data_IF_419339200188
#
_entry.id   IF_419339200188
#
_cell.length_a   1.000
_cell.length_b   1.000
_cell.length_c   1.000
_cell.angle_alpha   90.00
_cell.angle_beta   90.00
_cell.angle_gamma   90.00
#
_symmetry.space_group_name_H-M   'P 1'
#
loop_
_entity.id
_entity.type
_entity.pdbx_description
1 polymer ?
#
# COMPACT_ATOMS: atom_id res chain seq x y z
N UNK A 1 15.66 15.22 -29.38
CA UNK A 1 14.46 15.44 -28.08
C UNK A 1 14.40 16.57 -27.39
N UNK A 2 12.87 17.09 -27.60
CA UNK A 2 12.51 18.59 -26.84
C UNK A 2 12.32 18.11 -25.45
N UNK A 3 13.43 18.34 -24.62
CA UNK A 3 12.84 18.91 -23.29
C UNK A 3 10.89 18.75 -22.60
N UNK A 4 11.11 18.22 -22.31
CA UNK A 4 9.27 18.23 -21.74
C UNK A 4 9.34 19.52 -20.74
N UNK A 5 8.78 20.37 -20.41
CA UNK A 5 8.93 21.26 -19.87
C UNK A 5 8.44 20.84 -18.28
N UNK A 6 8.92 21.54 -17.51
CA UNK A 6 9.11 21.43 -16.33
C UNK A 6 7.82 21.68 -15.43
N UNK A 7 6.88 20.64 -14.79
CA UNK A 7 5.58 20.64 -14.50
C UNK A 7 5.89 19.63 -13.27
N UNK A 8 4.82 20.45 -12.39
CA UNK A 8 4.27 19.42 -10.71
C UNK A 8 4.28 17.79 -11.33
N UNK A 9 3.53 17.22 -12.86
CA UNK A 9 3.19 15.95 -13.28
C UNK A 9 5.00 15.43 -13.63
N UNK A 10 5.03 16.46 -13.96
CA UNK A 10 7.02 15.62 -14.32
C UNK A 10 7.69 14.77 -13.44
N UNK A 11 7.71 16.76 -11.95
CA UNK A 11 7.81 16.34 -10.92
C UNK A 11 8.15 14.95 -9.70
N UNK A 12 6.65 14.88 -9.64
CA UNK A 12 5.95 13.24 -8.90
C UNK A 12 6.31 12.34 -9.72
N UNK A 13 6.31 12.81 -11.08
CA UNK A 13 6.67 11.39 -12.04
C UNK A 13 8.47 11.24 -11.90
N UNK A 14 8.87 12.22 -11.46
CA UNK A 14 10.69 11.59 -11.13
C UNK A 14 10.69 11.43 -9.67
N UNK A 15 9.99 11.80 -8.83
CA UNK A 15 9.74 11.44 -7.26
C UNK A 15 9.67 10.18 -7.00
N UNK A 16 8.65 9.95 -8.28
CA UNK A 16 7.88 8.40 -7.86
C UNK A 16 8.97 7.21 -8.11
N UNK A 17 9.91 7.19 -9.40
CA UNK A 17 10.95 6.35 -9.69
C UNK A 17 12.01 6.96 -9.13
N UNK A 18 12.60 7.94 -8.80
CA UNK A 18 13.74 8.00 -7.30
C UNK A 18 13.11 7.13 -6.22
N UNK A 19 11.95 7.16 -5.83
CA UNK A 19 11.53 6.77 -4.56
C UNK A 19 11.20 4.93 -4.36
N UNK A 20 10.73 4.78 -6.15
CA UNK A 20 10.66 3.22 -6.47
C UNK A 20 12.37 2.65 -6.50
N UNK A 21 13.13 3.37 -7.11
CA UNK A 21 14.43 2.62 -7.77
C UNK A 21 15.91 2.92 -6.36
N UNK A 22 16.06 3.85 -5.52
CA UNK A 22 16.48 4.59 -4.76
C UNK A 22 16.12 4.26 -3.17
N UNK A 23 14.70 4.39 -3.20
CA UNK A 23 14.09 4.59 -1.89
C UNK A 23 13.80 5.64 -1.11
N UNK A 24 12.88 5.85 -0.18
CA UNK A 24 12.45 7.17 0.00
C UNK A 24 13.58 8.02 0.72
N UNK A 25 14.68 6.95 1.22
CA UNK A 25 15.72 8.20 1.74
C UNK A 25 16.41 9.05 0.87
N UNK A 26 16.37 8.41 -0.22
CA UNK A 26 17.33 9.33 -1.44
C UNK A 26 16.30 10.91 -2.34
N UNK A 27 15.10 10.18 -2.21
CA UNK A 27 13.83 11.30 -2.12
C UNK A 27 14.56 12.97 -1.74
N UNK A 28 15.23 13.71 -2.32
CA UNK A 28 15.51 15.20 -2.33
C UNK A 28 14.98 15.78 -3.14
N UNK A 29 14.83 17.28 -3.28
CA UNK A 29 14.67 18.02 -4.42
C UNK A 29 15.80 18.35 -4.69
N UNK A 30 17.23 17.89 -4.40
CA UNK A 30 18.20 18.08 -5.72
C UNK A 30 18.26 16.76 -6.52
N UNK A 31 18.34 15.40 -5.86
CA UNK A 31 18.13 14.59 -6.64
C UNK A 31 16.63 14.47 -7.37
N UNK A 32 15.60 15.30 -7.80
CA UNK A 32 14.87 15.27 -8.21
C UNK A 32 15.08 16.35 -9.37
N UNK A 33 15.87 17.45 -9.24
CA UNK A 33 16.28 18.45 -10.02
C UNK A 33 17.27 17.50 -10.77
N UNK A 34 18.09 16.78 -10.76
CA UNK A 34 18.84 16.09 -11.33
C UNK A 34 18.56 14.84 -12.21
N UNK A 35 17.57 14.46 -11.64
CA UNK A 35 16.65 13.69 -12.50
C UNK A 35 15.88 14.01 -13.85
N UNK A 36 15.56 15.66 -13.40
CA UNK A 36 15.22 16.06 -14.42
C UNK A 36 16.26 16.91 -15.44
N UNK A 37 17.43 17.12 -15.22
CA UNK A 37 18.11 17.78 -15.88
C UNK A 37 17.75 19.21 -16.29
N UNK A 38 17.28 19.56 -14.71
CA UNK A 38 16.86 21.28 -14.48
C UNK A 38 18.02 21.85 -12.94
N UNK A 39 17.59 23.10 -12.73
CA UNK A 39 18.29 23.80 -11.84
C UNK A 39 17.21 23.92 -10.22
N UNK A 40 17.80 23.42 -8.90
CA UNK A 40 17.01 23.11 -8.00
C UNK A 40 16.35 24.30 -8.15
N UNK A 41 16.45 25.69 -7.87
CA UNK A 41 15.95 26.87 -7.76
C UNK A 41 14.15 27.06 -8.76
N UNK A 42 14.41 26.10 -10.04
CA UNK A 42 13.45 25.77 -11.13
C UNK A 42 12.09 24.70 -10.16
N UNK A 43 12.85 23.85 -9.46
CA UNK A 43 11.95 23.44 -8.52
C UNK A 43 10.65 24.16 -7.67
N UNK A 44 11.21 24.92 -6.91
CA UNK A 44 10.93 25.90 -6.19
C UNK A 44 9.77 26.83 -6.52
N UNK A 45 9.60 27.05 -7.94
CA UNK A 45 8.54 27.58 -8.48
C UNK A 45 7.37 26.44 -8.52
N UNK A 46 7.64 25.21 -8.47
CA UNK A 46 6.28 24.07 -8.41
C UNK A 46 6.23 23.68 -7.51
N UNK A 47 7.04 23.73 -6.23
CA UNK A 47 7.08 22.68 -5.00
C UNK A 47 7.83 23.68 -3.98
N UNK A 48 7.09 23.66 -2.62
CA UNK A 48 7.47 24.68 -1.69
C UNK A 48 9.08 23.83 -1.12
N UNK A 49 8.81 22.36 -0.53
CA UNK A 49 9.38 21.83 0.43
C UNK A 49 9.29 20.11 -0.13
N UNK A 50 10.17 19.85 0.71
CA UNK A 50 10.10 17.89 0.34
C UNK A 50 8.86 17.53 0.95
N UNK A 51 8.25 18.39 2.42
CA UNK A 51 6.52 17.66 2.43
C UNK A 51 5.69 17.72 1.28
N UNK A 52 5.45 19.06 0.69
CA UNK A 52 4.79 19.40 -0.16
C UNK A 52 5.29 17.49 -1.40
N UNK A 53 6.05 17.56 -1.62
CA UNK A 53 6.66 16.44 -2.81
C UNK A 53 6.27 15.15 -2.00
N UNK A 54 5.96 14.95 -1.11
CA UNK A 54 5.26 13.84 -0.58
C UNK A 54 4.19 13.26 -0.50
N UNK A 55 3.48 14.70 0.08
CA UNK A 55 2.32 14.79 -0.41
C UNK A 55 1.75 14.77 -1.78
N UNK A 56 1.98 15.43 -2.64
CA UNK A 56 1.61 15.32 -3.57
C UNK A 56 2.14 13.35 -4.72
N UNK A 57 3.35 12.90 -3.71
CA UNK A 57 3.37 11.67 -4.16
C UNK A 57 2.66 10.42 -3.53
N UNK A 58 2.10 11.18 -2.57
CA UNK A 58 0.68 9.68 -2.09
C UNK A 58 -0.51 10.39 -2.58
N UNK A 59 -0.80 11.44 -3.14
CA UNK A 59 -1.99 11.25 -3.77
C UNK A 59 -1.91 11.06 -5.33
N UNK A 60 -0.64 11.13 -6.04
CA UNK A 60 -0.62 10.11 -6.94
C UNK A 60 -0.90 8.57 -6.96
N UNK A 61 -0.25 7.92 -5.34
CA UNK A 61 -0.15 7.11 -4.82
C UNK A 61 -1.77 6.66 -4.94
N UNK A 62 -2.51 7.29 -4.53
CA UNK A 62 -4.33 7.40 -4.09
C UNK A 62 -4.77 7.03 -5.08
N UNK A 63 -4.25 7.86 -6.09
CA UNK A 63 -5.39 7.44 -7.55
C UNK A 63 -4.99 6.16 -8.20
N UNK A 64 -4.17 5.63 -8.08
CA UNK A 64 -3.58 4.53 -8.76
C UNK A 64 -4.18 3.05 -7.83
N UNK A 65 -4.46 3.68 -6.47
CA UNK A 65 -5.78 2.48 -5.77
C UNK A 65 -7.09 2.17 -6.33
N UNK A 66 -7.47 0.76 -6.90
CA UNK A 66 -8.66 0.59 -7.41
C UNK A 66 -9.84 0.64 -6.48
N UNK A 67 -10.94 1.49 -7.31
CA UNK A 67 -12.38 1.59 -7.28
C UNK A 67 -13.05 0.62 -7.84
N UNK A 68 -13.37 -0.87 -7.32
CA UNK A 68 -14.27 -1.77 -8.59
C UNK A 68 -15.43 -0.86 -8.69
N UNK A 69 -15.58 -1.23 -9.89
CA UNK A 69 -17.21 -1.39 -10.61
C UNK A 69 -18.33 -1.91 -9.81
N UNK A 70 -19.38 -1.82 -10.20
CA UNK A 70 -20.72 -2.41 -10.32
C UNK A 70 -20.63 -4.30 -10.35
N UNK A 71 -21.22 -4.39 -8.79
CA UNK A 71 -21.01 -5.85 -8.79
C UNK A 71 -21.23 -6.40 -7.05
N UNK A 72 -21.25 -8.00 -6.95
CA UNK A 72 -21.28 -8.51 -5.56
C UNK A 72 -20.48 -8.09 -4.96
N UNK A 73 -20.62 -7.46 -3.42
CA UNK A 73 -20.14 -7.16 -2.64
C UNK A 73 -19.00 -7.31 -1.74
N UNK A 74 -18.83 -8.58 -1.54
CA UNK A 74 -17.56 -9.50 -1.63
C UNK A 74 -17.01 -9.68 -2.66
N UNK A 75 -16.94 -9.78 -3.86
CA UNK A 75 -16.31 -9.54 -4.93
C UNK A 75 -15.20 -8.40 -5.13
N UNK A 76 -16.50 -7.52 -4.93
CA UNK A 76 -15.96 -6.01 -4.91
C UNK A 76 -14.75 -5.45 -3.93
N UNK A 77 -15.14 -6.14 -2.49
CA UNK A 77 -14.05 -6.08 -1.76
C UNK A 77 -12.76 -6.39 -2.17
N UNK A 78 -12.69 -7.87 -2.44
CA UNK A 78 -11.75 -8.64 -2.78
C UNK A 78 -10.93 -8.22 -4.05
N UNK A 79 -11.47 -7.45 -4.59
CA UNK A 79 -10.51 -7.01 -6.11
C UNK A 79 -10.20 -5.78 -5.70
N UNK A 80 -10.49 -4.84 -4.87
CA UNK A 80 -10.04 -3.22 -4.10
C UNK A 80 -9.03 -3.60 -3.17
N UNK A 81 -9.35 -4.96 -2.23
CA UNK A 81 -7.91 -4.74 -1.41
C UNK A 81 -7.00 -5.85 -2.28
N UNK A 82 -6.79 -6.69 -3.15
CA UNK A 82 -6.22 -7.11 -3.98
C UNK A 82 -5.32 -6.13 -5.06
N UNK A 83 -6.16 -5.35 -5.42
CA UNK A 83 -5.54 -4.31 -5.78
C UNK A 83 -4.87 -3.21 -5.36
N UNK A 84 -5.02 -3.08 -4.44
CA UNK A 84 -4.23 -2.24 -3.32
C UNK A 84 -3.24 -2.65 -2.75
N UNK A 85 -3.27 -4.10 -2.42
CA UNK A 85 -1.60 -4.81 -2.39
C UNK A 85 -0.88 -4.85 -3.22
N UNK A 86 -1.28 -4.84 -4.45
CA UNK A 86 -0.56 -4.83 -5.92
C UNK A 86 0.54 -3.95 -5.80
N UNK A 87 -0.67 -2.47 -5.74
CA UNK A 87 0.27 -1.33 -5.99
C UNK A 87 0.92 -1.25 -4.92
N UNK A 88 0.92 -1.83 -3.49
CA UNK A 88 1.60 -1.38 -2.56
C UNK A 88 2.92 -2.11 -2.95
N UNK A 89 3.36 -3.48 -3.70
CA UNK A 89 4.17 -4.11 -3.40
C UNK A 89 4.92 -3.50 -4.65
N UNK A 90 4.59 -2.93 -5.50
CA UNK A 90 5.26 -2.30 -6.80
C UNK A 90 5.80 -1.01 -6.27
N UNK A 91 5.55 -0.79 -5.21
CA UNK A 91 6.00 0.87 -4.39
C UNK A 91 6.55 0.50 -3.00
N UNK A 92 7.08 -0.09 -2.93
CA UNK A 92 7.54 -0.56 -1.43
C UNK A 92 8.13 0.39 -0.42
N UNK A 93 8.29 1.69 -0.72
CA UNK A 93 8.02 2.64 0.02
C UNK A 93 6.74 3.57 0.42
N UNK A 94 5.41 2.79 -0.24
CA UNK A 94 3.77 3.71 -0.15
C UNK A 94 4.11 3.64 1.17
N UNK A 95 3.90 2.05 1.90
CA UNK A 95 3.32 2.01 3.70
C UNK A 95 4.16 3.67 4.47
N UNK A 96 5.35 4.18 4.03
CA UNK A 96 5.88 4.51 4.75
C UNK A 96 5.09 6.33 4.54
N UNK A 97 4.92 7.00 3.46
CA UNK A 97 4.04 7.87 3.10
C UNK A 97 2.50 7.53 3.57
N UNK A 98 2.18 6.92 3.56
CA UNK A 98 0.46 6.43 4.08
C UNK A 98 0.02 6.23 5.20
N UNK A 99 1.30 6.17 6.05
CA UNK A 99 1.16 6.04 7.80
C UNK A 99 1.02 7.96 8.42
N UNK A 100 1.50 9.02 7.28
CA UNK A 100 1.92 10.28 7.83
C UNK A 100 0.50 10.77 8.23
N UNK A 101 0.42 11.48 9.38
CA UNK A 101 -1.48 12.04 9.64
C UNK A 101 -1.47 12.65 8.78
N UNK A 102 -0.93 13.30 7.74
CA UNK A 102 -1.83 13.78 6.87
C UNK A 102 -2.03 13.34 5.38
N UNK A 103 -1.74 11.85 5.13
CA UNK A 103 -2.04 11.35 4.21
C UNK A 103 -3.03 11.22 3.42
N UNK A 104 -4.35 11.34 4.62
CA UNK A 104 -5.84 11.49 4.34
C UNK A 104 -6.18 12.27 3.25
N UNK A 105 -6.12 12.41 1.95
CA UNK A 105 -6.43 13.75 1.30
C UNK A 105 -8.23 13.08 0.27
N UNK A 106 -8.26 14.10 -0.34
CA UNK A 106 -9.71 14.08 -1.13
C UNK A 106 -9.39 12.81 -2.44
N UNK A 107 -8.01 12.68 -2.44
CA UNK A 107 -7.97 11.61 -3.56
C UNK A 107 -8.22 10.06 -2.91
N UNK A 108 -7.83 10.15 -1.66
CA UNK A 108 -7.72 8.87 -0.98
C UNK A 108 -9.46 8.36 -0.86
N UNK A 109 -10.20 9.58 -0.46
CA UNK A 109 -11.37 9.15 -0.15
C UNK A 109 -12.14 7.89 -0.79
N UNK A 110 -12.52 8.50 -2.15
CA UNK A 110 -13.55 7.37 -3.14
C UNK A 110 -12.56 5.95 -2.76
N UNK A 111 -11.78 5.31 -2.68
CA UNK A 111 -11.01 4.10 -1.99
C UNK A 111 -11.86 3.86 -0.68
N UNK A 112 -11.73 4.21 0.73
CA UNK A 112 -12.23 4.29 1.59
C UNK A 112 -13.87 4.10 1.47
N UNK A 113 -14.53 4.59 1.25
CA UNK A 113 -15.92 5.30 0.35
C UNK A 113 -16.66 3.77 -0.12
N UNK A 114 -15.80 3.44 -1.18
CA UNK A 114 -16.20 2.05 -1.88
C UNK A 114 -15.89 0.79 -0.63
N UNK A 115 -15.22 1.15 -0.22
CA UNK A 115 -14.95 -0.47 0.76
C UNK A 115 -15.92 -0.32 1.99
N UNK A 116 -16.15 0.62 2.64
CA UNK A 116 -17.48 0.65 3.65
C UNK A 116 -18.60 0.40 2.75
N UNK A 117 -18.57 1.38 1.66
CA UNK A 117 -20.22 0.88 0.92
C UNK A 117 -20.83 -0.49 1.03
N UNK A 118 -19.51 -1.09 0.62
CA UNK A 118 -19.38 -2.51 -0.33
C UNK A 118 -19.93 -3.62 1.24
N UNK A 119 -19.19 -3.10 2.59
CA UNK A 119 -19.18 -3.66 3.83
C UNK A 119 -21.28 -3.35 4.44
N UNK A 120 -21.45 -2.15 4.45
CA UNK A 120 -22.90 -1.84 4.52
C UNK A 120 -24.04 -2.81 3.77
N UNK A 121 -23.99 -2.84 2.67
CA UNK A 121 -24.43 -3.67 1.23
C UNK A 121 -24.45 -5.11 1.66
N UNK A 122 -23.13 -5.38 2.10
CA UNK A 122 -23.10 -7.30 2.46
C UNK A 122 -23.99 -7.30 3.72
N UNK A 123 -24.39 -6.36 3.80
CA UNK A 123 -25.44 -6.22 5.49
C UNK A 123 -25.00 -6.13 7.07
N UNK A 124 -23.47 -5.02 6.96
CA UNK A 124 -23.08 -4.87 7.77
C UNK A 124 -23.79 -3.19 9.00
N UNK A 125 -23.99 -2.95 10.12
CA UNK A 125 -24.09 -2.03 10.32
C UNK A 125 -23.31 -1.20 10.65
N UNK A 126 -23.74 0.44 10.17
CA UNK A 126 -22.17 1.56 10.42
C UNK A 126 -21.07 0.74 11.25
N UNK A 127 -21.23 0.74 12.55
CA UNK A 127 -19.88 0.62 13.58
C UNK A 127 -19.07 -0.86 12.86
N UNK A 128 -19.87 -2.11 13.06
CA UNK A 128 -19.30 -3.24 12.30
C UNK A 128 -18.75 -2.84 10.61
N UNK A 129 -19.00 -1.81 9.93
CA UNK A 129 -18.66 -1.75 8.36
C UNK A 129 -17.30 -0.79 8.61
N UNK A 130 -17.38 -0.15 9.77
CA UNK A 130 -16.32 1.10 10.01
C UNK A 130 -15.07 0.02 10.52
N UNK A 131 -15.41 -0.93 11.47
CA UNK A 131 -14.38 -1.85 12.48
C UNK A 131 -14.33 -3.11 10.89
N UNK A 132 -14.84 -3.20 10.22
CA UNK A 132 -14.59 -4.02 8.98
C UNK A 132 -13.05 -3.72 8.02
N UNK A 133 -13.31 -2.65 7.65
CA UNK A 133 -12.56 -1.26 6.71
C UNK A 133 -11.19 -1.56 7.45
N UNK A 134 -11.25 -0.95 9.12
CA UNK A 134 -10.17 -0.58 10.01
C UNK A 134 -9.48 -2.16 9.64
N UNK A 135 -10.11 -3.58 9.63
CA UNK A 135 -9.19 -4.50 9.87
C UNK A 135 -8.55 -4.89 9.01
N UNK A 136 -9.74 -4.77 7.39
CA UNK A 136 -8.78 -5.44 6.10
C UNK A 136 -7.72 -3.68 5.65
N UNK A 137 -7.54 -2.78 6.21
CA UNK A 137 -6.54 -2.04 6.16
C UNK A 137 -5.24 -2.48 7.36
N UNK A 138 -5.33 -2.99 7.87
CA UNK A 138 -4.39 -3.36 9.36
C UNK A 138 -3.49 -4.34 8.61
N UNK A 139 -4.92 -5.40 7.73
CA UNK A 139 -3.94 -6.62 7.49
C UNK A 139 -3.21 -6.22 5.76
N UNK A 140 -3.24 -5.29 5.19
CA UNK A 140 -3.05 -4.36 4.14
C UNK A 140 -1.26 -3.86 4.31
N UNK A 141 -1.45 -3.11 5.39
CA UNK A 141 -0.48 -2.19 6.07
C UNK A 141 0.31 -3.27 6.90
N UNK A 142 -0.09 -4.38 7.20
CA UNK A 142 0.86 -4.71 8.02
C UNK A 142 1.75 -5.96 6.97
N UNK A 143 1.44 -6.72 6.34
CA UNK A 143 1.21 -7.60 5.20
C UNK A 143 2.80 -6.84 4.56
N UNK A 144 2.58 -5.44 3.93
CA UNK A 144 3.83 -4.47 3.37
C UNK A 144 4.55 -4.35 4.64
N UNK A 145 4.44 -4.16 5.42
CA UNK A 145 5.52 -3.09 6.52
C UNK A 145 6.10 -4.18 7.17
N UNK A 146 5.58 -5.48 7.37
CA UNK A 146 6.13 -6.65 7.95
C UNK A 146 6.59 -8.02 7.04
N UNK A 147 7.81 -8.32 7.14
CA UNK A 147 8.25 -9.45 6.87
C UNK A 147 8.32 -10.31 7.75
N UNK A 148 7.47 -11.41 8.42
CA UNK A 148 7.59 -12.09 9.33
C UNK A 148 9.14 -12.43 9.73
N UNK A 149 9.49 -12.45 10.74
CA UNK A 149 11.00 -12.63 11.27
C UNK A 149 11.12 -14.63 10.96
N UNK A 150 9.83 -15.62 11.52
CA UNK A 150 10.07 -16.43 11.79
C UNK A 150 10.19 -17.13 10.31
N UNK A 151 10.01 -15.99 8.84
CA UNK A 151 9.98 -17.13 7.58
C UNK A 151 11.38 -16.75 7.75
N UNK A 152 12.01 -15.91 8.15
CA UNK A 152 14.34 -15.72 7.57
C UNK A 152 14.96 -16.80 7.84
N UNK A 153 15.80 -16.99 7.24
CA UNK A 153 16.76 -18.04 7.30
C UNK A 153 17.65 -17.81 8.58
N UNK A 154 18.12 -18.36 9.36
CA UNK A 154 19.10 -18.15 9.97
C UNK A 154 19.08 -18.90 11.94
N UNK A 155 17.83 -19.11 12.36
CA UNK A 155 18.09 -19.65 13.54
C UNK A 155 17.80 -21.09 13.48
N UNK A 156 18.30 -21.66 14.50
CA UNK A 156 18.15 -23.25 14.53
C UNK A 156 16.89 -23.53 15.89
N UNK A 157 15.63 -24.36 15.67
CA UNK A 157 14.92 -24.76 16.45
C UNK A 157 15.21 -26.33 16.76
N UNK A 158 15.20 -26.28 18.03
CA UNK A 158 15.07 -27.61 18.67
C UNK A 158 13.76 -28.23 18.60
N UNK A 159 13.69 -29.01 17.49
CA UNK A 159 11.87 -30.26 17.46
C UNK A 159 11.18 -30.74 18.70
N UNK A 160 12.40 -31.12 19.61
CA UNK A 160 12.09 -31.36 21.05
C UNK A 160 11.13 -30.33 22.02
N UNK A 161 11.49 -29.36 22.02
CA UNK A 161 11.12 -27.93 22.27
C UNK A 161 10.13 -27.55 22.07
N UNK A 162 9.78 -27.44 20.43
CA UNK A 162 9.33 -26.59 19.54
C UNK A 162 8.72 -27.11 18.45
N UNK A 163 7.75 -28.16 18.52
CA UNK A 163 7.49 -29.27 17.72
C UNK A 163 7.07 -28.88 16.57
N UNK A 164 5.71 -28.01 17.11
CA UNK A 164 4.66 -27.00 15.95
C UNK A 164 5.22 -26.26 15.34
N UNK A 165 6.32 -25.20 15.59
CA UNK A 165 7.50 -24.72 15.06
C UNK A 165 8.00 -25.26 14.05
N UNK A 166 8.65 -26.22 14.37
CA UNK A 166 9.20 -27.22 13.53
C UNK A 166 8.90 -27.71 12.46
N UNK A 167 7.40 -28.11 12.30
CA UNK A 167 6.19 -28.42 11.62
C UNK A 167 6.16 -27.34 10.28
N UNK A 168 5.98 -26.40 10.85
CA UNK A 168 5.62 -25.59 9.73
C UNK A 168 6.39 -24.60 9.53
N UNK A 169 7.57 -24.39 9.84
CA UNK A 169 8.69 -23.23 9.60
C UNK A 169 8.72 -23.75 8.38
N UNK A 170 9.24 -24.72 7.07
CA UNK A 170 8.95 -25.06 5.44
C UNK A 170 8.31 -24.15 5.50
N UNK A 171 6.48 -23.62 5.40
CA UNK A 171 5.72 -23.17 4.80
C UNK A 171 5.72 -21.43 5.22
N UNK A 172 6.49 -21.04 6.48
CA UNK A 172 6.92 -19.86 6.76
C UNK A 172 7.83 -19.44 5.75
N UNK A 173 8.57 -19.69 5.34
CA UNK A 173 10.21 -19.57 4.62
C UNK A 173 9.60 -19.35 3.26
N UNK A 174 8.64 -19.82 2.44
CA UNK A 174 8.53 -19.80 0.98
C UNK A 174 7.22 -19.20 0.82
N UNK A 175 6.67 -17.76 1.31
CA UNK A 175 5.90 -16.97 0.87
C UNK A 175 5.44 -16.48 -0.39
N UNK A 176 4.63 -16.77 -1.36
CA UNK A 176 4.09 -15.92 -2.45
C UNK A 176 3.24 -14.79 -1.37
N UNK A 177 3.93 -13.93 -1.69
CA UNK A 177 3.17 -12.49 -0.83
C UNK A 177 1.32 -12.05 -1.25
N UNK A 178 1.31 -12.42 -2.75
CA UNK A 178 0.00 -12.41 -3.22
C UNK A 178 -1.00 -13.23 -2.72
N UNK A 179 -0.43 -14.55 -2.81
CA UNK A 179 -1.05 -15.65 -2.34
C UNK A 179 -1.58 -15.66 -0.73
N UNK A 180 -0.58 -15.31 -0.45
CA UNK A 180 -0.65 -15.24 1.53
C UNK A 180 -2.08 -14.25 1.77
N UNK A 181 -1.51 -12.61 0.95
CA UNK A 181 -2.83 -11.80 1.25
C UNK A 181 -4.24 -12.21 0.69
N UNK A 182 -4.37 -12.59 -0.47
CA UNK A 182 -6.11 -13.48 -0.80
C UNK A 182 -5.89 -14.23 0.34
N UNK A 183 -5.56 -15.19 0.56
CA UNK A 183 -6.04 -16.19 1.59
C UNK A 183 -6.52 -15.76 2.97
N UNK A 184 -5.04 -14.27 3.41
CA UNK A 184 -5.58 -13.95 4.68
C UNK A 184 -6.73 -12.71 4.81
N UNK A 185 -6.81 -12.48 3.48
CA UNK A 185 -8.11 -11.63 3.24
C UNK A 185 -9.43 -12.55 3.06
N UNK A 186 -9.20 -13.81 2.34
CA UNK A 186 -10.30 -14.36 2.57
C UNK A 186 -10.90 -15.01 3.58
N UNK A 187 -10.03 -15.61 4.72
CA UNK A 187 -10.04 -15.69 6.10
C UNK A 187 -11.10 -14.55 7.37
N UNK A 188 -10.20 -13.46 6.95
CA UNK A 188 -10.51 -12.17 7.40
C UNK A 188 -11.94 -12.17 7.11
N UNK A 189 -12.58 -11.84 5.88
CA UNK A 189 -14.06 -11.71 5.25
C UNK A 189 -14.91 -12.26 5.38
N UNK A 190 -14.21 -14.14 5.74
CA UNK A 190 -15.27 -15.08 5.86
C UNK A 190 -15.53 -14.87 7.43
N UNK A 191 -14.96 -14.27 8.56
CA UNK A 191 -14.89 -14.14 9.41
C UNK A 191 -16.13 -12.99 9.74
N UNK A 192 -16.24 -12.18 9.06
CA UNK A 192 -16.68 -11.14 9.19
C UNK A 192 -18.26 -10.76 8.43
N UNK A 193 -18.17 -11.52 7.44
CA UNK A 193 -19.87 -11.47 6.36
C UNK A 193 -19.96 -13.08 6.45
N UNK A 194 -19.74 -13.83 7.08
CA UNK A 194 -19.66 -15.46 7.12
C UNK A 194 -19.19 -16.06 5.67
N UNK A 195 -19.07 -17.57 5.67
CA UNK A 195 -18.33 -17.87 4.55
C UNK A 195 -19.40 -18.03 3.06
N UNK A 196 -19.00 -18.52 2.20
CA UNK A 196 -19.43 -18.25 1.12
C UNK A 196 -20.87 -19.42 0.47
#
# INVERSE_FOLDING_TARGET
MRAQPLSRAAIVAAARRIADTEGLAALTLRRVAAELDTGQASLYRHIADRRELLALLNEDLARAFPVPGPGPARERLIAQWLGAHRVMLDHPWAAQVINEPTSVTATSLPFAEAAIAAFLEAGLDEAAAAHAYRATWHLLIGQIVNDHPLGHPGFTVDPAIYPALTATRPHLSHLDFVAEFEWSLNQLLNGILGPE
#
